data_IF_967395746334
#
_entry.id   IF_967395746334
#
_cell.length_a   1.000
_cell.length_b   1.000
_cell.length_c   1.000
_cell.angle_alpha   90.00
_cell.angle_beta   90.00
_cell.angle_gamma   90.00
#
_symmetry.space_group_name_H-M   'P 1'
#
loop_
_entity.id
_entity.type
_entity.pdbx_description
1 polymer ?
#
# COMPACT_ATOMS: atom_id res chain seq x y z
N UNK A 1 -10.87 -13.66 31.35
CA UNK A 1 -10.11 -12.99 30.64
C UNK A 1 -11.61 -11.93 29.31
N UNK A 2 -11.31 -11.05 29.37
CA UNK A 2 -12.16 -10.25 28.59
C UNK A 2 -12.34 -10.20 27.22
N UNK A 3 -13.30 -10.22 26.61
CA UNK A 3 -13.07 -10.94 25.32
C UNK A 3 -12.44 -9.85 24.49
N UNK A 4 -11.89 -10.25 23.74
CA UNK A 4 -10.95 -9.41 22.68
C UNK A 4 -12.02 -9.03 21.80
N UNK A 5 -13.01 -9.08 21.36
CA UNK A 5 -13.99 -8.77 20.58
C UNK A 5 -14.91 -7.64 21.13
N UNK A 6 -15.35 -7.52 22.65
CA UNK A 6 -16.04 -6.63 23.16
C UNK A 6 -14.49 -5.82 23.31
N UNK A 7 -13.80 -5.71 23.64
CA UNK A 7 -12.49 -4.64 23.78
C UNK A 7 -12.39 -4.11 22.51
N UNK A 8 -12.28 -4.87 21.34
CA UNK A 8 -12.39 -4.10 19.92
C UNK A 8 -13.22 -3.28 19.30
N UNK A 9 -14.69 -3.79 19.78
CA UNK A 9 -15.49 -3.23 19.80
C UNK A 9 -15.77 -1.33 19.90
N UNK A 10 -15.38 -1.89 21.39
CA UNK A 10 -15.47 -0.68 22.33
C UNK A 10 -14.49 0.58 21.82
N UNK A 11 -13.34 0.07 21.35
CA UNK A 11 -12.04 0.86 20.46
C UNK A 11 -12.70 1.51 19.31
N UNK A 12 -13.44 0.56 18.64
CA UNK A 12 -14.16 1.11 16.96
C UNK A 12 -15.07 2.42 17.50
N UNK A 13 -15.63 1.90 18.54
CA UNK A 13 -16.77 2.85 19.10
C UNK A 13 -16.22 3.99 19.43
N UNK A 14 -15.34 4.79 20.13
CA UNK A 14 -14.11 5.64 20.33
C UNK A 14 -13.56 6.17 19.72
N UNK A 15 -13.14 5.01 18.61
CA UNK A 15 -12.60 6.12 17.21
C UNK A 15 -13.18 6.29 16.18
N UNK A 16 -14.75 6.04 16.61
CA UNK A 16 -16.03 6.41 15.31
C UNK A 16 -16.05 6.02 14.24
N UNK A 17 -15.80 4.51 14.31
CA UNK A 17 -15.03 3.61 13.27
C UNK A 17 -15.80 2.13 13.36
N UNK A 18 -17.55 2.17 13.62
CA UNK A 18 -18.07 1.22 14.23
C UNK A 18 -18.04 0.18 13.38
N UNK A 19 -17.68 0.06 12.08
CA UNK A 19 -17.82 -1.37 11.39
C UNK A 19 -16.16 -1.62 10.35
N UNK A 20 -15.45 -0.72 11.50
CA UNK A 20 -13.99 -1.51 11.39
C UNK A 20 -13.60 -3.23 11.42
N UNK A 21 -13.77 -3.68 10.35
CA UNK A 21 -13.01 -5.59 10.80
C UNK A 21 -11.83 -5.43 11.37
N UNK A 22 -10.94 -6.21 12.35
CA UNK A 22 -9.65 -6.04 12.91
C UNK A 22 -8.53 -6.61 11.61
N UNK A 23 -9.71 -7.25 11.14
CA UNK A 23 -8.86 -7.77 9.31
C UNK A 23 -8.23 -6.93 8.72
N UNK A 24 -9.35 -5.72 8.57
CA UNK A 24 -8.57 -4.40 7.35
C UNK A 24 -7.85 -3.84 7.79
N UNK A 25 -7.57 -3.33 9.06
CA UNK A 25 -6.19 -2.87 9.86
C UNK A 25 -4.94 -4.07 9.02
N UNK A 26 -4.80 -5.45 8.98
CA UNK A 26 -3.63 -6.05 8.53
C UNK A 26 -3.56 -5.33 6.85
N UNK A 27 -4.92 -5.17 6.53
CA UNK A 27 -5.06 -4.57 4.59
C UNK A 27 -4.78 -3.35 4.99
N UNK A 28 -4.76 -2.16 5.05
CA UNK A 28 -4.25 -0.98 4.70
C UNK A 28 -2.73 -0.72 6.17
N UNK A 29 -2.21 -1.54 6.89
CA UNK A 29 -0.91 -1.43 6.86
C UNK A 29 0.22 -1.79 6.30
N UNK A 30 -0.16 -3.09 5.38
CA UNK A 30 0.35 -3.73 3.93
C UNK A 30 0.19 -2.74 3.13
N UNK A 31 -0.95 -1.95 2.57
CA UNK A 31 -1.15 -0.79 2.31
C UNK A 31 0.41 0.68 2.13
N UNK A 32 -0.23 0.52 3.18
CA UNK A 32 0.80 1.61 3.53
C UNK A 32 2.18 2.18 4.04
N UNK A 33 2.27 0.39 3.90
CA UNK A 33 4.01 -0.10 4.02
C UNK A 33 4.61 0.00 2.50
N UNK A 34 3.63 -0.18 1.37
CA UNK A 34 3.99 -0.02 -0.03
C UNK A 34 4.28 1.29 -0.62
N UNK A 35 3.22 2.14 0.01
CA UNK A 35 3.32 3.47 -0.17
C UNK A 35 4.26 4.67 0.36
N UNK A 36 4.36 3.88 1.05
CA UNK A 36 6.04 4.45 1.87
C UNK A 36 7.42 4.02 0.98
N UNK A 37 6.94 3.47 -0.14
CA UNK A 37 8.04 3.20 -1.26
C UNK A 37 8.74 1.81 -0.18
N UNK A 38 8.22 0.78 0.80
CA UNK A 38 8.95 -0.84 0.96
C UNK A 38 8.96 -1.68 -0.33
N UNK A 39 9.74 -2.68 -0.65
CA UNK A 39 9.47 -3.48 -1.65
C UNK A 39 8.20 -4.24 -1.20
N UNK A 40 7.62 -4.77 -1.92
CA UNK A 40 6.72 -5.68 -1.88
C UNK A 40 7.17 -6.95 -0.69
N UNK A 41 7.99 -7.72 -1.20
CA UNK A 41 8.58 -9.00 -0.26
C UNK A 41 8.70 -8.29 0.99
N UNK A 42 9.23 -7.30 1.33
CA UNK A 42 9.58 -6.91 2.70
C UNK A 42 8.32 -6.49 3.37
N UNK A 43 7.56 -6.27 2.71
CA UNK A 43 5.98 -5.65 3.14
C UNK A 43 5.24 -7.21 3.34
N UNK A 44 5.24 -7.84 2.90
CA UNK A 44 4.66 -8.98 2.91
C UNK A 44 5.33 -10.59 4.49
N UNK A 45 6.46 -10.10 4.25
CA UNK A 45 7.69 -10.49 5.64
C UNK A 45 6.74 -9.70 6.57
N UNK A 46 6.84 -8.39 6.46
CA UNK A 46 6.49 -7.83 7.78
C UNK A 46 4.86 -7.91 8.35
N UNK A 47 4.07 -8.37 6.96
CA UNK A 47 2.73 -8.82 7.49
C UNK A 47 2.39 -10.19 7.43
N UNK A 48 3.91 -11.08 7.61
CA UNK A 48 3.24 -12.76 7.64
C UNK A 48 2.62 -13.45 6.65
N UNK A 49 2.54 -12.87 5.44
CA UNK A 49 2.40 -13.45 4.53
C UNK A 49 3.10 -14.30 3.18
N UNK A 50 2.54 -15.46 3.33
CA UNK A 50 3.21 -16.60 2.60
C UNK A 50 3.24 -16.69 1.45
N UNK A 51 2.38 -15.97 0.73
CA UNK A 51 2.34 -15.97 -1.03
C UNK A 51 1.13 -14.84 -0.80
N UNK A 52 1.98 -13.91 -2.44
CA UNK A 52 1.80 -12.70 -2.81
C UNK A 52 -0.06 -12.49 -3.56
N UNK A 53 -0.02 -13.87 -4.05
CA UNK A 53 -1.45 -13.95 -4.40
C UNK A 53 -2.83 -13.23 -3.44
N UNK A 54 -2.40 -14.00 -2.49
CA UNK A 54 -3.30 -12.94 -1.36
C UNK A 54 -3.38 -11.66 -1.21
N UNK A 55 -2.26 -10.83 -1.77
CA UNK A 55 -2.33 -9.65 -1.51
C UNK A 55 -3.22 -9.24 -2.80
N UNK A 56 -2.71 -9.48 -4.25
CA UNK A 56 -3.03 -9.06 -5.33
C UNK A 56 -4.54 -9.28 -5.54
N UNK A 57 -5.29 -10.11 -4.96
CA UNK A 57 -7.26 -10.23 -4.76
C UNK A 57 -7.53 -9.14 -4.35
N UNK A 58 -6.78 -8.29 -3.41
CA UNK A 58 -7.39 -7.12 -2.94
C UNK A 58 -6.69 -6.13 -2.92
N UNK A 59 -5.71 -5.58 -3.43
CA UNK A 59 -5.16 -4.97 -4.18
C UNK A 59 -5.60 -3.78 -5.38
N UNK A 60 -6.99 -2.87 -4.50
CA UNK A 60 -7.79 -2.43 -4.97
C UNK A 60 -6.60 -1.18 -5.56
N UNK A 61 -5.91 -1.21 -6.86
CA UNK A 61 -4.77 -0.61 -7.66
C UNK A 61 -5.85 0.88 -7.57
N UNK A 62 -5.50 2.19 -6.91
CA UNK A 62 -6.64 3.05 -7.46
C UNK A 62 -6.11 4.05 -8.46
N UNK A 63 -6.60 4.77 -9.08
CA UNK A 63 -6.32 5.32 -10.42
C UNK A 63 -5.35 6.54 -9.81
N UNK A 64 -4.99 6.85 -8.78
CA UNK A 64 -4.05 7.87 -8.65
C UNK A 64 -2.84 7.07 -8.07
N UNK A 65 -2.80 5.78 -8.12
CA UNK A 65 -1.63 4.81 -8.24
C UNK A 65 -1.14 4.76 -9.14
N UNK A 66 -1.45 5.04 -10.34
CA UNK A 66 -1.50 5.03 -11.60
C UNK A 66 -1.30 5.87 -12.05
N UNK A 67 -1.55 7.46 -11.76
CA UNK A 67 -1.16 8.77 -12.27
C UNK A 67 -0.02 8.81 -11.91
N UNK A 68 0.34 8.65 -10.49
CA UNK A 68 1.38 8.64 -9.85
C UNK A 68 2.35 7.92 -9.99
N UNK A 69 2.19 6.93 -10.54
CA UNK A 69 3.59 6.17 -11.20
C UNK A 69 3.75 6.57 -12.81
N UNK A 70 2.82 6.66 -13.48
CA UNK A 70 3.48 6.94 -14.51
C UNK A 70 3.35 8.99 -14.90
N UNK A 71 3.37 10.15 -13.56
CA UNK A 71 4.06 11.02 -13.46
C UNK A 71 5.68 10.44 -13.00
N UNK A 72 5.98 9.93 -12.43
CA UNK A 72 7.66 9.51 -11.71
C UNK A 72 8.00 8.99 -13.29
N UNK A 73 7.51 8.01 -13.90
CA UNK A 73 7.74 7.25 -15.20
C UNK A 73 8.49 8.64 -16.06
N UNK A 74 7.60 9.50 -16.28
CA UNK A 74 8.04 10.62 -16.84
C UNK A 74 9.19 11.70 -16.60
N UNK A 75 9.40 11.55 -15.68
CA UNK A 75 10.21 12.51 -14.75
C UNK A 75 11.15 11.41 -14.74
N UNK A 76 11.76 10.78 -15.31
CA UNK A 76 12.88 9.64 -15.62
C UNK A 76 13.15 10.11 -16.95
N UNK A 77 12.38 10.10 -17.83
CA UNK A 77 12.79 9.51 -19.57
C UNK A 77 13.03 11.44 -19.69
N UNK A 78 12.67 12.52 -18.99
CA UNK A 78 13.10 13.73 -19.70
C UNK A 78 15.06 14.13 -18.90
N UNK A 79 15.54 12.97 -18.49
CA UNK A 79 17.14 13.05 -18.07
C UNK A 79 17.38 12.43 -19.04
N UNK A 80 16.93 11.73 -19.88
CA UNK A 80 17.76 10.24 -20.70
C UNK A 80 17.54 11.24 -22.86
N UNK A 81 16.98 11.66 -22.37
CA UNK A 81 16.82 12.60 -23.77
C UNK A 81 17.70 13.67 -23.93
N UNK A 82 18.54 14.04 -23.15
CA UNK A 82 19.62 15.75 -23.35
C UNK A 82 21.05 14.64 -23.62
N UNK A 83 21.14 13.57 -24.15
CA UNK A 83 22.26 13.14 -24.50
C UNK A 83 22.38 13.30 -26.25
N UNK A 84 21.58 13.53 -27.34
CA UNK A 84 21.07 13.49 -28.48
C UNK A 84 21.54 14.28 -29.01
N UNK A 85 21.71 15.63 -29.24
CA UNK A 85 21.59 16.96 -29.51
C UNK A 85 23.24 17.51 -29.47
N UNK A 86 23.88 16.75 -29.62
CA UNK A 86 25.43 17.36 -29.23
C UNK A 86 26.79 16.56 -30.19
N UNK A 87 25.67 16.13 -31.16
CA UNK A 87 27.02 15.63 -32.25
C UNK A 87 26.15 16.14 -33.68
N UNK A 88 26.00 17.14 -34.16
CA UNK A 88 25.58 17.58 -35.61
C UNK A 88 26.42 18.74 -35.67
#
# INVERSE_FOLDING_TARGET
>A
MKDFKANWKQACEKASVPNLLFHDLRRTAVRNTIRAGVPEKIAMQISGHKTASMRWRYNNTDARDIKDAYLEAQRGQTCTNTYTILWS
#
